data_IF_379402190658
#
_entry.id   IF_379402190658
#
_cell.length_a   1.000
_cell.length_b   1.000
_cell.length_c   1.000
_cell.angle_alpha   90.00
_cell.angle_beta   90.00
_cell.angle_gamma   90.00
#
_symmetry.space_group_name_H-M   'P 1'
#
loop_
_entity.id
_entity.type
_entity.pdbx_description
1 polymer ?
#
# COMPACT_ATOMS: atom_id res chain seq x y z
N UNK A 1 -20.28 -17.52 -26.63
CA UNK A 1 -21.19 -16.92 -25.16
C UNK A 1 -20.68 -18.24 -24.00
N UNK A 2 -21.15 -19.35 -24.70
CA UNK A 2 -21.19 -20.43 -23.20
C UNK A 2 -18.90 -20.80 -23.34
N UNK A 3 -18.30 -20.67 -23.85
CA UNK A 3 -17.20 -20.91 -23.27
C UNK A 3 -16.78 -20.21 -22.49
N UNK A 4 -16.95 -18.24 -22.54
CA UNK A 4 -16.73 -17.27 -21.25
C UNK A 4 -17.69 -17.51 -20.09
N UNK A 5 -19.01 -17.78 -20.22
CA UNK A 5 -19.33 -18.11 -18.91
C UNK A 5 -18.96 -19.28 -18.49
N UNK A 6 -18.00 -20.22 -18.97
CA UNK A 6 -18.09 -21.37 -18.53
C UNK A 6 -16.39 -21.22 -17.74
N UNK A 7 -15.27 -20.02 -18.28
CA UNK A 7 -14.34 -20.02 -17.90
C UNK A 7 -14.54 -18.83 -16.68
N UNK A 8 -15.16 -17.91 -16.58
CA UNK A 8 -15.74 -16.90 -15.74
C UNK A 8 -16.52 -17.71 -14.50
N UNK A 9 -17.48 -18.77 -14.57
CA UNK A 9 -17.41 -19.42 -13.32
C UNK A 9 -16.55 -20.41 -13.34
N UNK A 10 -15.41 -20.62 -13.30
CA UNK A 10 -14.65 -21.76 -13.01
C UNK A 10 -13.63 -20.86 -12.09
N UNK A 11 -13.28 -19.69 -12.95
CA UNK A 11 -12.26 -19.06 -11.98
C UNK A 11 -12.99 -18.41 -10.49
N UNK A 12 -14.20 -17.76 -10.86
CA UNK A 12 -14.62 -17.28 -9.93
C UNK A 12 -14.36 -18.08 -8.41
N UNK A 13 -15.09 -19.56 -9.13
CA UNK A 13 -15.38 -20.63 -8.30
C UNK A 13 -14.12 -21.31 -7.59
N UNK A 14 -12.63 -20.93 -8.18
CA UNK A 14 -11.47 -21.86 -7.97
C UNK A 14 -11.19 -20.16 -7.21
N UNK A 15 -11.11 -19.34 -7.57
CA UNK A 15 -10.63 -18.00 -6.43
C UNK A 15 -11.29 -18.36 -5.02
N UNK A 16 -12.80 -18.39 -5.43
CA UNK A 16 -13.11 -18.16 -3.94
C UNK A 16 -13.01 -19.86 -2.99
N UNK A 17 -12.85 -21.25 -3.38
CA UNK A 17 -12.25 -21.74 -3.08
C UNK A 17 -10.90 -21.80 -2.48
N UNK A 18 -9.94 -21.32 -3.23
CA UNK A 18 -8.87 -21.71 -2.89
C UNK A 18 -7.97 -20.52 -1.96
N UNK A 19 -8.98 -19.11 -2.03
CA UNK A 19 -8.52 -17.73 -1.12
C UNK A 19 -9.08 -18.72 0.54
N UNK A 20 -10.20 -19.75 0.66
CA UNK A 20 -10.99 -19.25 1.63
C UNK A 20 -9.69 -20.87 1.94
N UNK A 21 -9.72 -22.03 1.53
CA UNK A 21 -9.09 -23.44 1.61
C UNK A 21 -7.21 -22.45 1.84
N UNK A 22 -6.73 -21.84 1.07
CA UNK A 22 -5.55 -21.39 1.69
C UNK A 22 -4.92 -20.50 2.36
N UNK A 23 -5.64 -20.43 3.46
CA UNK A 23 -5.74 -19.15 4.59
C UNK A 23 -5.56 -17.76 3.77
N UNK A 24 -6.57 -17.33 2.82
CA UNK A 24 -6.17 -16.12 2.43
C UNK A 24 -6.82 -15.25 2.90
N UNK A 25 -7.80 -15.37 4.66
CA UNK A 25 -8.47 -14.29 5.53
C UNK A 25 -7.11 -14.67 6.36
N UNK A 26 -6.32 -15.27 6.96
CA UNK A 26 -5.87 -15.28 7.60
C UNK A 26 -3.95 -14.23 7.49
N UNK A 27 -3.74 -14.60 5.78
CA UNK A 27 -2.70 -13.62 5.38
C UNK A 27 -3.28 -12.46 5.24
N UNK A 28 -4.16 -12.07 5.18
CA UNK A 28 -4.53 -10.71 4.78
C UNK A 28 -4.29 -10.28 6.15
N UNK A 29 -4.87 -10.92 7.19
CA UNK A 29 -4.60 -10.59 8.33
C UNK A 29 -3.30 -10.09 9.11
N UNK A 30 -2.64 -11.16 8.64
CA UNK A 30 -0.78 -10.98 8.77
C UNK A 30 -0.32 -10.03 8.28
N UNK A 31 -0.75 -9.71 6.77
CA UNK A 31 -0.12 -8.57 6.02
C UNK A 31 -0.86 -7.22 6.95
N UNK A 32 -1.83 -6.88 7.36
CA UNK A 32 -2.54 -5.99 7.97
C UNK A 32 -1.94 -5.47 9.09
N UNK A 33 -1.55 -6.60 9.81
CA UNK A 33 -1.10 -6.04 11.47
C UNK A 33 0.63 -6.23 10.96
N UNK A 34 1.41 -6.85 10.48
CA UNK A 34 2.63 -6.30 10.40
C UNK A 34 3.11 -5.14 10.02
N UNK A 35 1.98 -4.77 8.82
CA UNK A 35 2.01 -3.19 8.13
C UNK A 35 1.40 -2.39 9.80
N UNK A 36 0.96 -2.59 10.10
CA UNK A 36 0.64 -1.56 11.42
C UNK A 36 1.94 -1.74 12.65
N UNK A 37 2.10 -3.10 12.82
CA UNK A 37 3.76 -3.47 13.87
C UNK A 37 4.69 -2.37 12.90
N UNK A 38 4.53 -2.24 11.72
CA UNK A 38 5.50 -1.43 11.23
C UNK A 38 5.59 0.35 11.42
N UNK A 39 4.37 1.04 11.50
CA UNK A 39 4.11 2.39 11.62
C UNK A 39 4.77 2.79 12.94
N UNK A 40 4.46 1.84 14.00
CA UNK A 40 4.91 2.54 15.35
C UNK A 40 6.82 2.64 15.44
N UNK A 41 7.92 2.04 15.26
CA UNK A 41 9.03 2.38 15.08
C UNK A 41 9.25 3.22 13.68
N UNK A 42 8.32 3.16 12.58
CA UNK A 42 8.54 4.32 11.76
C UNK A 42 8.17 5.83 12.22
N UNK A 43 7.21 5.66 13.16
CA UNK A 43 7.12 6.99 13.57
C UNK A 43 8.41 7.40 14.26
N UNK A 44 8.46 6.97 15.14
CA UNK A 44 9.64 7.21 15.89
C UNK A 44 10.74 7.73 15.49
N UNK A 45 11.22 6.69 14.05
CA UNK A 45 12.22 6.90 13.33
C UNK A 45 11.90 8.35 12.60
N UNK A 46 10.78 8.86 12.31
CA UNK A 46 10.44 10.31 11.49
C UNK A 46 10.48 10.67 12.48
N UNK A 47 10.13 11.08 14.28
CA UNK A 47 10.07 12.03 15.33
C UNK A 47 12.04 12.25 15.46
N UNK A 48 12.65 10.98 15.31
CA UNK A 48 13.95 11.02 15.80
C UNK A 48 14.66 12.10 14.41
N UNK A 49 14.12 12.01 13.39
CA UNK A 49 14.84 12.02 11.68
C UNK A 49 14.65 13.30 12.29
N UNK A 50 13.42 14.02 12.29
CA UNK A 50 13.30 15.63 12.21
C UNK A 50 13.85 16.37 13.36
N UNK A 51 13.83 15.71 15.07
CA UNK A 51 14.84 16.36 16.17
C UNK A 51 15.96 16.52 15.44
N UNK A 52 16.83 15.09 14.83
CA UNK A 52 18.34 15.03 14.71
C UNK A 52 18.65 16.65 13.60
N UNK A 53 17.61 15.84 12.55
CA UNK A 53 17.85 17.67 11.23
C UNK A 53 17.82 18.97 12.55
N UNK A 54 17.07 19.12 13.59
CA UNK A 54 16.81 20.43 13.77
C UNK A 54 15.95 21.11 13.46
N UNK A 55 14.72 20.31 13.09
CA UNK A 55 13.43 20.84 12.07
C UNK A 55 12.49 21.64 12.92
N UNK A 56 13.32 22.27 13.75
CA UNK A 56 12.07 22.97 15.06
C UNK A 56 11.39 24.07 14.45
N UNK A 57 12.63 24.72 13.58
CA UNK A 57 12.38 26.27 12.74
C UNK A 57 11.47 26.05 11.60
N UNK A 58 11.63 24.82 11.16
CA UNK A 58 10.97 23.87 9.94
C UNK A 58 9.70 23.50 10.33
N UNK A 59 9.75 23.31 10.85
CA UNK A 59 8.23 22.60 11.72
C UNK A 59 7.43 23.36 11.49
N UNK A 60 7.63 24.63 12.86
CA UNK A 60 7.26 25.77 12.80
C UNK A 60 6.54 26.64 11.38
N UNK A 61 7.82 26.86 10.43
CA UNK A 61 6.90 27.25 9.22
C UNK A 61 6.42 26.26 8.84
N UNK A 62 6.74 24.76 8.67
CA UNK A 62 5.90 24.36 7.05
C UNK A 62 4.20 24.24 8.43
N UNK A 63 4.26 24.33 9.58
CA UNK A 63 2.80 24.36 10.06
C UNK A 63 1.87 25.33 9.25
N UNK A 64 2.83 26.85 9.91
CA UNK A 64 2.15 27.84 8.87
C UNK A 64 2.09 27.71 7.87
N UNK A 65 2.99 27.50 6.53
CA UNK A 65 3.09 27.18 5.33
C UNK A 65 1.50 26.49 5.02
N UNK A 66 1.36 25.09 5.56
CA UNK A 66 0.46 24.48 4.98
C UNK A 66 -0.81 24.78 5.76
N UNK A 67 -1.23 25.17 7.66
CA UNK A 67 -2.34 25.08 7.68
C UNK A 67 -2.74 26.80 7.80
N UNK A 68 -2.09 27.18 6.97
CA UNK A 68 -2.88 29.04 7.47
C UNK A 68 -3.39 29.30 6.35
N UNK A 69 -3.76 28.30 5.60
CA UNK A 69 -4.45 28.21 4.13
C UNK A 69 -6.13 27.55 5.21
N UNK A 70 -6.45 27.15 6.10
CA UNK A 70 -7.23 25.78 6.83
C UNK A 70 -7.83 26.55 7.91
N UNK A 71 -9.13 26.59 8.18
CA UNK A 71 -10.23 27.22 8.77
C UNK A 71 -8.97 26.70 10.31
N UNK A 72 -9.21 27.31 10.97
CA UNK A 72 -8.05 27.15 12.67
C UNK A 72 -8.81 26.37 13.87
N UNK A 73 -10.15 25.93 13.21
CA UNK A 73 -10.76 24.77 14.13
C UNK A 73 -10.26 23.33 13.45
N UNK A 74 -9.87 23.27 11.94
CA UNK A 74 -9.63 22.34 11.51
C UNK A 74 -8.19 22.05 11.33
N UNK A 75 -7.37 23.33 11.65
CA UNK A 75 -5.74 23.46 11.70
C UNK A 75 -5.06 23.40 12.83
N UNK A 76 -5.78 23.49 13.80
CA UNK A 76 -5.20 23.48 15.22
C UNK A 76 -4.89 22.17 15.90
N UNK A 77 -5.91 21.34 15.78
CA UNK A 77 -5.57 20.02 16.20
C UNK A 77 -4.55 19.04 15.69
N UNK A 78 -4.84 19.06 14.14
CA UNK A 78 -3.76 18.62 13.29
C UNK A 78 -2.03 19.21 13.34
N UNK A 79 -1.68 21.06 13.18
CA UNK A 79 -0.94 21.44 13.85
C UNK A 79 -0.30 20.87 14.67
N UNK A 80 -0.93 20.72 16.12
CA UNK A 80 -0.33 20.12 17.35
C UNK A 80 -0.23 18.97 17.48
N UNK A 81 -0.58 18.07 16.42
CA UNK A 81 -0.19 16.79 16.65
C UNK A 81 1.35 16.85 15.66
N UNK A 82 1.32 17.49 14.48
CA UNK A 82 2.34 17.30 13.75
C UNK A 82 3.60 18.08 14.98
N UNK A 83 3.22 19.46 15.31
CA UNK A 83 4.04 19.99 16.54
C UNK A 83 4.81 19.08 17.33
N UNK A 84 3.81 18.20 17.61
CA UNK A 84 4.27 17.03 18.80
C UNK A 84 5.08 16.14 18.48
N UNK A 85 5.08 15.47 17.64
CA UNK A 85 5.65 14.70 16.43
C UNK A 85 6.75 15.08 15.93
N UNK A 86 7.12 16.18 15.82
CA UNK A 86 8.76 17.14 15.03
C UNK A 86 9.26 17.80 16.57
N UNK A 87 8.68 17.65 17.36
CA UNK A 87 9.16 18.59 18.69
C UNK A 87 9.85 17.88 19.95
N UNK A 88 9.19 16.47 20.11
CA UNK A 88 9.46 15.62 20.96
C UNK A 88 10.91 15.11 21.05
N UNK A 89 11.96 15.49 21.35
CA UNK A 89 13.34 15.13 21.67
C UNK A 89 13.54 14.03 21.88
N UNK A 90 13.64 12.75 21.00
CA UNK A 90 14.27 11.21 21.54
C UNK A 90 15.09 10.97 21.15
N UNK A 91 16.35 12.33 21.82
CA UNK A 91 17.89 12.15 20.57
C UNK A 91 17.86 10.88 21.58
N UNK A 92 19.01 10.14 20.44
CA UNK A 92 19.52 8.99 21.31
C UNK A 92 19.19 7.24 20.52
N UNK A 93 17.45 7.54 20.01
CA UNK A 93 16.83 6.51 19.41
C UNK A 93 16.86 6.20 17.67
N UNK A 94 17.54 7.18 16.92
CA UNK A 94 17.64 7.25 15.94
C UNK A 94 18.03 5.62 15.67
N UNK A 95 19.13 5.22 15.53
CA UNK A 95 20.10 4.73 15.46
C UNK A 95 19.23 2.67 15.39
N UNK A 96 18.29 2.91 16.72
CA UNK A 96 17.84 1.81 17.30
C UNK A 96 15.85 1.88 16.36
N UNK A 97 15.64 3.20 15.98
CA UNK A 97 14.64 3.16 15.19
C UNK A 97 14.81 2.80 14.10
N UNK A 98 15.89 3.24 13.65
CA UNK A 98 15.87 2.65 12.17
C UNK A 98 16.07 1.11 11.98
N UNK A 99 16.98 0.51 13.08
CA UNK A 99 16.79 -0.45 13.02
C UNK A 99 15.32 -1.61 12.80
N UNK A 100 14.77 -0.89 13.92
CA UNK A 100 13.47 -1.60 14.77
C UNK A 100 12.18 -1.46 13.26
N UNK A 101 12.90 -0.16 12.62
CA UNK A 101 11.52 -0.01 11.43
C UNK A 101 11.74 -0.73 10.33
N UNK A 102 13.57 -0.97 9.70
CA UNK A 102 13.48 -2.07 9.01
C UNK A 102 13.36 -3.51 8.93
N UNK A 103 13.40 -3.39 10.77
CA UNK A 103 12.74 -4.97 10.88
C UNK A 103 11.31 -5.43 10.62
N UNK A 104 10.39 -4.47 11.27
CA UNK A 104 9.39 -4.88 11.50
C UNK A 104 8.68 -4.70 9.93
N UNK A 105 9.40 -3.30 9.29
CA UNK A 105 8.54 -3.42 7.80
C UNK A 105 9.18 -4.47 7.02
N UNK A 106 10.07 -5.28 7.48
CA UNK A 106 10.44 -6.52 6.30
C UNK A 106 9.41 -7.79 6.86
N UNK A 107 8.56 -7.77 8.20
CA UNK A 107 7.77 -8.78 7.97
C UNK A 107 6.77 -8.22 7.39
N UNK A 108 6.13 -7.14 7.07
CA UNK A 108 5.27 -6.98 6.38
C UNK A 108 5.55 -7.62 5.01
N UNK A 109 6.90 -7.30 4.25
CA UNK A 109 7.21 -7.91 3.46
C UNK A 109 7.22 -9.66 3.15
N UNK A 110 7.86 -9.90 3.97
CA UNK A 110 7.84 -11.33 4.35
C UNK A 110 6.12 -12.06 4.20
N UNK A 111 5.57 -11.16 5.08
CA UNK A 111 3.71 -11.48 4.58
C UNK A 111 3.19 -11.85 3.71
N UNK A 112 3.42 -10.46 2.81
CA UNK A 112 3.56 -10.55 1.00
C UNK A 112 4.12 -11.58 0.31
N UNK A 113 5.26 -11.98 0.55
CA UNK A 113 6.04 -13.00 -0.12
C UNK A 113 5.12 -14.83 0.24
N UNK A 114 5.02 -14.68 1.75
CA UNK A 114 4.17 -16.16 2.23
C UNK A 114 2.92 -16.06 1.26
N UNK A 115 1.69 -15.32 1.13
CA UNK A 115 0.70 -14.75 0.71
C UNK A 115 0.89 -15.13 -1.01
N UNK A 116 1.48 -14.43 -1.31
CA UNK A 116 1.55 -14.60 -2.69
C UNK A 116 2.23 -15.70 -3.00
N UNK A 117 2.96 -16.31 -2.68
CA UNK A 117 4.04 -17.75 -2.47
C UNK A 117 2.59 -19.03 -2.24
N UNK A 118 1.59 -19.09 -1.35
CA UNK A 118 0.60 -19.48 -1.33
C UNK A 118 -0.19 -19.61 -2.17
N UNK A 119 -0.96 -18.21 -3.02
CA UNK A 119 -1.99 -17.63 -4.39
C UNK A 119 -0.94 -18.52 -5.61
N UNK A 120 0.14 -18.43 -5.53
CA UNK A 120 0.81 -19.36 -6.78
C UNK A 120 1.33 -20.55 -6.52
N UNK A 121 0.90 -21.40 -5.45
CA UNK A 121 0.72 -22.64 -5.31
C UNK A 121 2.41 -23.10 -5.30
N UNK A 122 3.18 -21.90 -4.80
CA UNK A 122 4.65 -22.49 -5.21
C UNK A 122 5.46 -22.57 -3.37
N UNK A 123 6.37 -23.41 -3.58
CA UNK A 123 7.33 -23.30 -2.27
C UNK A 123 8.57 -22.90 -2.72
N UNK A 124 8.87 -22.06 -1.53
CA UNK A 124 9.86 -21.30 -1.88
C UNK A 124 11.10 -22.05 -0.96
N UNK A 125 12.30 -22.07 -2.22
CA UNK A 125 13.44 -22.83 -1.63
C UNK A 125 14.42 -22.17 -1.22
N UNK A 126 14.58 -20.78 -1.29
CA UNK A 126 15.70 -19.84 -1.22
C UNK A 126 15.82 -19.62 0.28
N UNK A 127 16.68 -19.28 0.49
CA UNK A 127 17.72 -19.03 2.44
C UNK A 127 17.00 -17.94 2.76
N UNK A 128 16.31 -18.22 4.23
CA UNK A 128 15.79 -17.09 4.93
C UNK A 128 16.41 -15.95 5.06
N UNK A 129 17.90 -16.03 4.65
CA UNK A 129 18.71 -14.67 5.00
C UNK A 129 18.95 -13.91 3.79
N UNK A 130 18.79 -14.92 2.40
CA UNK A 130 18.48 -14.07 0.96
C UNK A 130 17.12 -13.73 1.07
N UNK A 131 15.97 -14.33 1.49
CA UNK A 131 14.25 -13.44 1.81
C UNK A 131 14.41 -12.55 2.29
N UNK A 132 15.37 -11.94 3.59
CA UNK A 132 15.22 -11.30 4.74
C UNK A 132 15.97 -10.06 3.56
N UNK A 133 17.21 -9.99 3.14
CA UNK A 133 17.64 -8.85 2.53
C UNK A 133 16.88 -9.13 1.42
N UNK A 134 16.29 -9.47 0.44
CA UNK A 134 15.41 -9.30 -0.50
C UNK A 134 14.04 -7.95 0.20
N UNK A 135 13.07 -8.21 0.63
CA UNK A 135 12.48 -7.75 1.71
C UNK A 135 12.69 -6.24 1.99
N UNK A 136 14.03 -6.59 2.61
CA UNK A 136 14.70 -4.65 2.97
C UNK A 136 14.54 -4.08 1.60
N UNK A 137 15.35 -4.93 0.83
CA UNK A 137 15.37 -4.17 -0.74
C UNK A 137 14.17 -4.25 -1.27
N UNK A 138 12.94 -4.31 -1.22
CA UNK A 138 11.54 -4.12 -0.98
C UNK A 138 10.76 -3.03 0.01
N UNK A 139 11.35 -2.95 1.14
CA UNK A 139 11.00 -1.66 2.02
C UNK A 139 11.68 -0.57 1.46
N UNK A 140 12.93 -0.60 1.31
CA UNK A 140 13.40 0.65 0.26
C UNK A 140 12.88 1.27 -1.18
N UNK A 141 12.50 0.16 -2.09
CA UNK A 141 11.57 0.24 -3.16
C UNK A 141 10.19 0.72 -2.81
N UNK A 142 9.80 0.29 -2.31
CA UNK A 142 8.25 0.63 -1.60
C UNK A 142 8.34 2.12 -0.48
N UNK A 143 9.28 2.19 0.18
CA UNK A 143 9.30 3.81 0.70
C UNK A 143 9.36 4.71 -0.43
N UNK A 144 10.41 4.52 -1.40
CA UNK A 144 10.43 5.67 -2.98
C UNK A 144 9.47 5.48 -3.06
N UNK A 145 8.57 4.63 -3.74
CA UNK A 145 7.63 4.31 -4.00
C UNK A 145 6.40 5.51 -3.48
N UNK A 146 6.03 4.90 -2.61
CA UNK A 146 5.29 5.84 -1.83
C UNK A 146 5.27 7.36 -1.21
N UNK A 147 6.81 7.83 -1.53
CA UNK A 147 7.15 9.14 -1.28
C UNK A 147 6.78 9.56 -2.50
N UNK A 148 7.32 9.06 -3.49
CA UNK A 148 6.85 9.67 -5.15
C UNK A 148 5.73 10.22 -5.07
N UNK A 149 4.41 8.47 -5.03
CA UNK A 149 2.96 8.95 -4.67
C UNK A 149 3.07 9.89 -4.00
N UNK A 150 2.84 9.87 -2.83
CA UNK A 150 2.94 11.16 -1.58
C UNK A 150 3.24 12.85 -2.35
N UNK A 151 4.33 12.64 -2.83
CA UNK A 151 4.93 13.62 -3.19
C UNK A 151 4.02 14.08 -4.30
N UNK A 152 4.05 13.77 -5.18
CA UNK A 152 2.45 13.51 -6.81
C UNK A 152 1.63 14.28 -6.13
N UNK A 153 0.96 13.28 -5.45
CA UNK A 153 -0.42 13.71 -4.61
C UNK A 153 -0.57 14.61 -3.94
N UNK A 154 0.10 15.04 -3.16
CA UNK A 154 0.06 15.65 -1.67
C UNK A 154 0.76 16.85 -1.75
N UNK A 155 1.80 16.95 -2.35
CA UNK A 155 3.25 18.16 -2.03
C UNK A 155 2.92 18.85 -3.31
N UNK A 156 3.26 18.18 -4.64
CA UNK A 156 3.20 18.80 -6.17
C UNK A 156 1.99 19.78 -5.81
N UNK A 157 0.64 19.69 -5.72
CA UNK A 157 -0.33 20.32 -5.98
C UNK A 157 -0.40 21.30 -5.33
N UNK A 158 0.29 21.66 -4.11
CA UNK A 158 0.90 22.87 -3.24
C UNK A 158 2.30 23.76 -3.74
N UNK A 159 3.03 23.25 -4.44
CA UNK A 159 3.62 23.21 -5.16
C UNK A 159 3.69 24.00 -6.20
N UNK A 160 2.23 23.74 -7.16
CA UNK A 160 2.14 24.56 -8.17
C UNK A 160 1.20 25.42 -7.29
N UNK A 161 0.53 25.45 -6.74
CA UNK A 161 -0.36 26.36 -6.30
C UNK A 161 0.99 28.20 -5.44
N UNK A 162 1.84 27.41 -5.15
CA UNK A 162 2.47 28.47 -4.82
C UNK A 162 3.44 28.98 -6.17
N UNK A 163 3.68 28.36 -7.04
CA UNK A 163 4.33 28.54 -8.20
C UNK A 163 3.63 29.78 -9.55
N UNK A 164 2.19 29.21 -8.95
CA UNK A 164 1.20 30.30 -9.54
C UNK A 164 1.27 31.60 -9.46
N UNK A 165 1.33 32.23 -8.23
CA UNK A 165 1.70 33.25 -7.45
C UNK A 165 2.87 34.23 -7.86
N UNK A 166 4.23 33.59 -8.15
CA UNK A 166 5.23 33.96 -8.72
C UNK A 166 5.51 33.81 -10.36
N UNK A 167 4.59 33.18 -11.15
CA UNK A 167 4.60 33.23 -12.27
C UNK A 167 3.51 32.28 -12.50
N UNK A 168 2.31 33.30 -13.42
CA UNK A 168 1.01 33.53 -13.70
C UNK A 168 0.87 32.65 -14.71
N UNK A 169 1.78 32.32 -15.70
CA UNK A 169 1.90 31.67 -16.69
C UNK A 169 1.44 30.33 -16.47
N UNK A 170 1.49 29.74 -15.38
CA UNK A 170 1.49 28.61 -15.69
C UNK A 170 -0.30 28.19 -14.84
N UNK A 171 -0.79 29.40 -14.72
CA UNK A 171 -2.06 29.12 -14.76
C UNK A 171 -2.97 27.93 -15.64
N UNK A 172 -2.71 28.33 -17.10
CA UNK A 172 -3.36 27.31 -17.94
C UNK A 172 -2.81 25.74 -17.63
N UNK A 173 -2.08 25.75 -17.86
CA UNK A 173 -1.13 24.09 -17.51
C UNK A 173 -1.74 23.52 -16.49
N UNK A 174 -2.17 23.91 -15.14
CA UNK A 174 -2.61 23.31 -13.98
C UNK A 174 -3.28 22.37 -13.95
N UNK A 175 -4.35 22.16 -15.10
CA UNK A 175 -5.49 20.98 -15.28
C UNK A 175 -4.52 20.08 -15.73
N UNK A 176 -3.65 20.36 -16.97
CA UNK A 176 -2.37 19.14 -17.61
C UNK A 176 -1.45 18.66 -16.81
N UNK A 177 -0.65 19.89 -15.98
CA UNK A 177 0.07 19.54 -14.58
C UNK A 177 -0.33 18.28 -13.82
N UNK A 178 -2.18 18.94 -13.41
CA UNK A 178 -2.96 17.69 -12.59
C UNK A 178 -3.12 15.96 -13.01
N UNK A 179 -3.40 16.25 -14.70
CA UNK A 179 -3.32 14.98 -15.14
C UNK A 179 -2.10 13.97 -15.27
N UNK A 180 -1.09 14.33 -15.26
CA UNK A 180 0.15 13.69 -15.15
C UNK A 180 0.75 13.60 -14.18
N UNK A 181 -0.13 13.98 -13.07
CA UNK A 181 0.35 13.82 -11.35
C UNK A 181 -0.19 12.50 -11.14
N UNK A 182 -1.46 12.35 -11.85
CA UNK A 182 -2.27 11.25 -11.19
C UNK A 182 -1.86 9.91 -12.42
N UNK A 183 -1.70 10.61 -13.49
CA UNK A 183 -0.74 9.50 -14.31
C UNK A 183 0.30 8.70 -13.86
N UNK A 184 1.25 9.57 -13.60
CA UNK A 184 2.58 9.03 -12.82
C UNK A 184 2.48 8.41 -11.38
N UNK A 185 1.67 9.07 -10.76
CA UNK A 185 1.32 8.14 -9.50
C UNK A 185 0.70 7.11 -9.59
N UNK A 186 -0.52 6.57 -10.61
CA UNK A 186 -0.83 5.22 -11.29
C UNK A 186 -0.06 4.42 -11.68
N UNK A 187 0.99 4.97 -12.46
CA UNK A 187 2.47 3.94 -13.38
C UNK A 187 3.24 3.59 -12.23
N UNK A 188 3.47 4.35 -11.20
CA UNK A 188 4.54 4.08 -9.81
C UNK A 188 3.58 2.71 -9.17
N UNK A 189 2.26 2.96 -8.98
CA UNK A 189 1.71 2.50 -8.09
C UNK A 189 1.42 0.69 -8.81
N UNK A 190 1.16 1.17 -10.37
CA UNK A 190 1.34 -0.48 -11.12
C UNK A 190 2.50 -1.29 -11.31
N UNK A 191 3.83 -0.15 -11.54
CA UNK A 191 4.91 -0.86 -11.53
C UNK A 191 4.96 -1.82 -10.30
N UNK A 192 4.91 -0.85 -8.80
CA UNK A 192 4.86 -1.60 -7.81
C UNK A 192 4.80 -2.94 -7.79
N UNK A 193 2.91 -2.71 -8.14
CA UNK A 193 2.38 -4.44 -8.02
C UNK A 193 2.81 -5.47 -9.03
N UNK A 194 3.68 -4.78 -10.01
CA UNK A 194 4.09 -5.51 -11.29
C UNK A 194 5.62 -6.40 -10.59
N UNK A 195 6.15 -5.96 -10.42
CA UNK A 195 7.66 -5.60 -9.26
C UNK A 195 7.44 -6.64 -8.05
N UNK A 196 6.57 -6.45 -7.47
CA UNK A 196 6.13 -7.55 -6.64
C UNK A 196 5.38 -8.93 -7.00
N UNK A 197 4.43 -8.59 -7.83
CA UNK A 197 3.86 -9.78 -8.32
C UNK A 197 5.59 -10.99 -8.95
N UNK A 198 6.08 -10.14 -9.66
CA UNK A 198 7.43 -10.68 -10.10
C UNK A 198 8.19 -11.54 -9.69
N UNK A 199 8.81 -10.87 -8.86
CA UNK A 199 10.18 -10.75 -8.20
C UNK A 199 9.96 -11.15 -6.60
N UNK A 200 9.09 -11.34 -5.84
CA UNK A 200 8.94 -11.17 -4.43
C UNK A 200 8.60 -12.73 -4.51
N UNK A 201 7.40 -13.51 -4.81
CA UNK A 201 7.52 -14.85 -5.07
C UNK A 201 8.29 -15.86 -5.63
N UNK A 202 8.66 -17.05 -4.98
CA UNK A 202 9.04 -18.20 -6.07
C UNK A 202 9.01 -18.17 -7.04
N UNK A 203 9.61 -18.66 -8.32
CA UNK A 203 9.33 -19.22 -9.54
C UNK A 203 9.41 -18.25 -10.35
N UNK A 204 9.04 -18.50 -11.86
CA UNK A 204 9.05 -17.73 -12.77
C UNK A 204 7.69 -17.28 -13.80
N UNK A 205 7.37 -16.50 -13.60
CA UNK A 205 6.07 -16.41 -14.05
C UNK A 205 6.34 -15.53 -15.12
N UNK A 206 5.62 -14.92 -16.43
CA UNK A 206 5.29 -14.10 -17.52
C UNK A 206 4.61 -12.71 -16.87
N UNK A 207 5.20 -11.36 -17.79
CA UNK A 207 3.96 -10.22 -17.13
C UNK A 207 2.90 -10.66 -17.63
N UNK A 208 2.51 -11.33 -19.00
CA UNK A 208 1.17 -11.16 -19.23
C UNK A 208 0.29 -12.89 -18.22
N UNK A 209 1.13 -12.97 -17.10
CA UNK A 209 0.48 -13.79 -16.53
C UNK A 209 -0.38 -13.57 -15.03
N UNK A 210 0.20 -12.35 -14.82
CA UNK A 210 0.01 -11.30 -13.70
C UNK A 210 -0.74 -10.19 -14.21
N UNK A 211 -0.89 -10.00 -15.35
CA UNK A 211 -1.73 -8.46 -15.51
C UNK A 211 -3.48 -8.78 -15.05
N UNK A 212 -4.08 -9.68 -15.25
CA UNK A 212 -5.70 -9.84 -15.22
C UNK A 212 -5.75 -9.42 -13.58
N UNK A 213 -4.75 -9.74 -13.15
CA UNK A 213 -5.02 -9.84 -11.89
C UNK A 213 -4.19 -8.65 -10.86
N UNK A 214 -3.67 -7.83 -11.68
CA UNK A 214 -3.10 -6.55 -10.97
C UNK A 214 -4.54 -5.51 -11.23
N UNK A 215 -4.61 -5.50 -12.54
CA UNK A 215 -5.99 -5.02 -13.16
C UNK A 215 -6.84 -5.20 -12.15
N UNK A 216 -7.48 -6.43 -11.78
CA UNK A 216 -8.81 -6.47 -11.04
C UNK A 216 -8.21 -5.91 -9.64
N UNK A 217 -7.23 -5.90 -9.01
CA UNK A 217 -6.71 -5.37 -7.00
C UNK A 217 -6.50 -3.69 -7.50
N UNK A 218 -6.10 -3.53 -8.46
CA UNK A 218 -6.46 -1.70 -9.02
C UNK A 218 -7.77 -1.46 -8.88
N UNK A 219 -8.58 -2.11 -9.60
CA UNK A 219 -10.15 -1.86 -9.80
C UNK A 219 -10.72 -1.81 -8.20
N UNK A 220 -10.89 -2.93 -8.10
CA UNK A 220 -11.12 -3.43 -6.42
C UNK A 220 -10.34 -2.62 -5.46
N UNK A 221 -9.62 -2.22 -5.05
CA UNK A 221 -9.21 -1.07 -4.49
C UNK A 221 -9.51 -0.10 -4.77
N UNK A 222 -9.77 0.81 -5.84
CA UNK A 222 -10.38 2.10 -5.54
C UNK A 222 -11.77 2.05 -5.70
N UNK A 223 -12.48 0.93 -5.96
CA UNK A 223 -13.94 0.32 -5.36
C UNK A 223 -14.11 0.96 -3.60
N UNK A 224 -13.16 -0.57 -3.47
CA UNK A 224 -13.07 -0.33 -1.88
C UNK A 224 -12.66 0.93 -1.18
N UNK A 225 -11.52 1.36 -1.44
CA UNK A 225 -11.22 2.89 -0.82
C UNK A 225 -12.58 3.95 -1.09
N UNK A 226 -13.43 3.75 -1.52
CA UNK A 226 -14.44 4.72 -2.09
C UNK A 226 -15.60 4.26 -1.49
N UNK A 227 -16.07 3.18 -1.10
CA UNK A 227 -16.80 2.69 -0.33
C UNK A 227 -16.70 2.42 1.51
N UNK A 228 -15.23 2.37 1.75
CA UNK A 228 -14.56 2.67 2.73
C UNK A 228 -14.54 4.37 3.22
N UNK A 229 -14.20 4.79 2.36
CA UNK A 229 -14.43 6.38 2.56
C UNK A 229 -15.80 6.82 3.09
N UNK A 230 -17.22 6.54 2.13
CA UNK A 230 -18.75 6.24 2.80
C UNK A 230 -19.11 5.78 3.71
N UNK A 231 -18.07 4.81 4.28
CA UNK A 231 -18.32 4.06 5.31
C UNK A 231 -18.36 5.20 6.45
N UNK A 232 -16.99 5.54 6.79
CA UNK A 232 -15.94 6.38 7.34
C UNK A 232 -17.08 7.52 7.86
N UNK A 233 -17.81 8.55 6.62
CA UNK A 233 -18.57 9.21 7.05
C UNK A 233 -19.49 9.47 8.03
N UNK A 234 -20.40 8.22 7.80
CA UNK A 234 -21.41 7.59 8.77
C UNK A 234 -20.66 7.17 10.39
N UNK A 235 -19.53 6.65 9.94
CA UNK A 235 -18.87 6.13 11.69
C UNK A 235 -18.16 6.97 11.97
N UNK A 236 -17.89 8.35 11.70
CA UNK A 236 -17.21 9.86 12.47
C UNK A 236 -17.97 10.00 13.56
N UNK A 237 -19.49 9.54 13.73
CA UNK A 237 -19.99 9.95 15.30
C UNK A 237 -19.55 8.64 16.25
N UNK A 238 -18.76 7.73 15.68
CA UNK A 238 -18.34 6.66 16.77
C UNK A 238 -17.23 7.00 17.26
N UNK A 239 -16.45 7.60 16.62
CA UNK A 239 -14.84 7.75 16.92
C UNK A 239 -14.47 8.66 17.74
N UNK A 240 -15.43 9.37 18.11
CA UNK A 240 -15.62 10.79 19.55
C UNK A 240 -15.84 10.54 20.54
N UNK A 241 -16.69 8.81 20.55
CA UNK A 241 -16.65 8.13 21.81
C UNK A 241 -15.52 6.90 22.59
N UNK A 242 -15.02 6.50 21.17
CA UNK A 242 -14.14 5.68 21.25
C UNK A 242 -12.51 6.07 20.81
N UNK A 243 -12.58 7.27 21.17
CA UNK A 243 -11.30 8.06 20.81
C UNK A 243 -9.86 7.20 20.43
N UNK A 244 -8.92 7.63 19.93
CA UNK A 244 -7.64 6.66 19.79
C UNK A 244 -7.80 5.32 19.09
N UNK A 245 -8.41 4.46 20.14
CA UNK A 245 -8.71 2.65 19.24
C UNK A 245 -9.36 3.00 18.51
N UNK A 246 -10.42 3.42 17.87
CA UNK A 246 -11.55 3.63 17.08
C UNK A 246 -10.51 3.75 15.90
N UNK A 247 -9.18 4.87 15.93
CA UNK A 247 -8.49 5.08 14.36
C UNK A 247 -7.83 4.17 13.86
N UNK A 248 -7.29 3.04 15.07
CA UNK A 248 -6.40 1.83 14.74
C UNK A 248 -7.04 0.82 14.56
N UNK A 249 -8.34 0.68 14.73
CA UNK A 249 -9.25 -0.20 13.97
C UNK A 249 -10.06 0.32 12.75
N UNK A 250 -9.81 1.46 12.52
CA UNK A 250 -10.01 1.75 10.96
C UNK A 250 -8.87 1.69 10.11
N UNK A 251 -7.95 1.58 10.91
CA UNK A 251 -6.32 1.24 9.83
C UNK A 251 -6.85 -0.13 9.44
N UNK A 252 -6.57 -0.82 10.77
CA UNK A 252 -6.45 -2.53 10.65
C UNK A 252 -7.35 -3.21 9.82
N UNK A 253 -8.64 -2.64 9.49
CA UNK A 253 -9.75 -3.02 8.85
C UNK A 253 -9.40 -2.36 7.49
N UNK A 254 -8.90 -1.61 7.00
CA UNK A 254 -8.79 -1.11 5.57
C UNK A 254 -7.51 -1.33 5.15
N UNK A 255 -6.51 -1.72 5.74
CA UNK A 255 -5.16 -2.51 5.38
C UNK A 255 -5.86 -4.05 5.45
N UNK A 256 -6.36 -4.47 6.32
CA UNK A 256 -7.00 -6.11 5.71
C UNK A 256 -7.80 -6.16 4.77
N UNK A 257 -8.49 -5.19 4.30
CA UNK A 257 -9.27 -5.05 3.38
C UNK A 257 -8.43 -5.23 1.70
N UNK A 258 -7.60 -4.06 2.06
CA UNK A 258 -6.48 -3.77 0.66
C UNK A 258 -5.55 -5.06 0.61
N UNK A 259 -5.18 -6.19 2.19
CA UNK A 259 -4.64 -7.19 1.73
C UNK A 259 -5.16 -8.54 1.46
N UNK A 260 -6.78 -8.81 1.69
CA UNK A 260 -7.42 -9.20 0.75
C UNK A 260 -7.69 -9.39 -0.83
N UNK A 261 -8.08 -8.13 -1.16
CA UNK A 261 -8.00 -8.12 -2.43
C UNK A 261 -6.50 -8.10 -3.20
N UNK A 262 -5.53 -7.56 -2.47
CA UNK A 262 -4.70 -8.13 -3.33
C UNK A 262 -4.29 -9.48 -3.35
N UNK A 263 -4.30 -10.34 -2.47
CA UNK A 263 -4.61 -11.69 -2.45
C UNK A 263 -5.38 -12.25 -3.36
N UNK A 264 -6.53 -11.95 -3.75
CA UNK A 264 -7.57 -12.48 -4.70
C UNK A 264 -6.89 -11.77 -5.89
N UNK A 265 -6.46 -11.06 -6.30
CA UNK A 265 -5.79 -10.53 -7.23
C UNK A 265 -4.61 -11.84 -7.73
N UNK A 266 -3.81 -11.96 -6.67
CA UNK A 266 -2.64 -13.34 -6.91
C UNK A 266 -3.46 -14.77 -6.95
N UNK A 267 -4.55 -14.93 -6.57
CA UNK A 267 -5.29 -15.81 -6.67
C UNK A 267 -5.62 -16.25 -8.52
N UNK A 268 -6.53 -15.14 -8.86
CA UNK A 268 -7.17 -14.79 -9.97
C UNK A 268 -5.73 -15.24 -11.30
N UNK A 269 -5.04 -14.94 -10.70
CA UNK A 269 -3.52 -14.78 -11.78
C UNK A 269 -3.41 -16.61 -11.91
N UNK A 270 -3.34 -17.11 -10.67
CA UNK A 270 -3.16 -18.23 -10.42
C UNK A 270 -3.99 -19.34 -10.87
N UNK A 271 -5.46 -19.31 -10.96
CA UNK A 271 -6.71 -19.92 -11.77
C UNK A 271 -6.50 -19.39 -13.48
N UNK A 272 -6.15 -18.50 -13.34
CA UNK A 272 -6.36 -18.19 -14.84
C UNK A 272 -5.01 -18.79 -15.27
N UNK A 273 -3.87 -19.19 -14.71
CA UNK A 273 -2.71 -19.93 -15.55
C UNK A 273 -2.81 -21.43 -15.09
N UNK A 274 -3.06 -21.26 -14.39
CA UNK A 274 -4.66 -23.31 -14.20
C UNK A 274 -5.30 -23.60 -15.57
N UNK A 275 -6.04 -22.68 -15.68
CA UNK A 275 -7.00 -22.99 -16.97
C UNK A 275 -6.18 -23.16 -18.12
N UNK A 276 -5.26 -22.13 -18.53
CA UNK A 276 -4.08 -21.92 -19.61
C UNK A 276 -4.07 -23.61 -19.60
N UNK A 277 -3.29 -24.01 -18.67
CA UNK A 277 -2.29 -25.37 -18.63
C UNK A 277 -2.93 -26.30 -18.79
N UNK A 278 -4.39 -26.22 -18.50
CA UNK A 278 -5.10 -27.68 -18.68
C UNK A 278 -5.74 -27.36 -20.13
N UNK A 279 -6.10 -26.04 -20.52
CA UNK A 279 -6.77 -26.42 -22.10
C UNK A 279 -5.70 -27.42 -22.78
N UNK A 280 -4.06 -26.57 -22.88
CA UNK A 280 -3.30 -26.99 -23.05
C UNK A 280 -2.63 -28.65 -23.01
N UNK A 281 -3.18 -29.26 -22.55
CA UNK A 281 -2.71 -30.54 -22.01
C UNK A 281 -4.56 -31.52 -22.06
N UNK A 282 -5.04 -31.64 -23.05
CA UNK A 282 -6.43 -32.05 -22.44
C UNK A 282 -6.32 -33.35 -22.02
N UNK A 283 -5.33 -34.28 -22.65
CA UNK A 283 -5.28 -35.69 -22.78
C UNK A 283 -4.99 -36.63 -20.74
N UNK A 284 -3.88 -35.78 -19.82
CA UNK A 284 -3.57 -36.33 -19.06
C UNK A 284 -5.16 -36.14 -17.95
N UNK A 285 -6.37 -35.41 -18.56
CA UNK A 285 -7.62 -35.00 -17.53
C UNK A 285 -8.66 -36.93 -17.71
N UNK A 286 -8.32 -37.77 -18.52
CA UNK A 286 -9.06 -39.04 -18.50
C UNK A 286 -8.70 -39.91 -17.77
N UNK A 287 -7.61 -39.59 -16.13
CA UNK A 287 -7.68 -40.88 -15.22
C UNK A 287 -8.65 -40.34 -14.26
#
# INVERSE_FOLDING_TARGET
MRKVRRFLRQITFDVYGHFSSDDGWAFASHIALSGLMALFPFLIFATSLASFLGTKEFANNAVHVIFDMWPSNIAGPIANEVMNVLTVQRSGLLTLSVIAAAYFASNGVEALRMSLNRAYRVTDQRSIIFCRLQSLGFVLIGTISLMAISFLLVLAPLAVRLAEQWFPDIAPFTGTIAIWRYTIAVIVLVLALFIVHIWLPAGKRRLSDILPGIGITLVAWLAAATAFAKYLETFANYVTTYAGLASIMVAIVFLYMLSAIFIIGAEINAAIMNFRKREQQPELNIE
#
